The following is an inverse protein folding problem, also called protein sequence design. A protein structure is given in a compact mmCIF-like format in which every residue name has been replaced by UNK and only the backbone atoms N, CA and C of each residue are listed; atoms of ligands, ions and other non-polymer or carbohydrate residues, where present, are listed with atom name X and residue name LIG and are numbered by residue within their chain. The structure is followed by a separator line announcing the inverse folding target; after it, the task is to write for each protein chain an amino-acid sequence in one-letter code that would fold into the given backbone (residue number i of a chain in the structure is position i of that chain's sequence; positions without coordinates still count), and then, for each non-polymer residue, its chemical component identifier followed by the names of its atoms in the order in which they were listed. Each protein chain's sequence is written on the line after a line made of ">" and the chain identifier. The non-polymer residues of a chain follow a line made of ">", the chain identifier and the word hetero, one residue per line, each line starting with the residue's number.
data_IF_132371932389
#
_entry.id   IF_132371932389
#
_cell.length_a   1.000
_cell.length_b   1.000
_cell.length_c   1.000
_cell.angle_alpha   90.00
_cell.angle_beta   90.00
_cell.angle_gamma   90.00
#
_symmetry.space_group_name_H-M   'P 1'
#
loop_
_entity.id
_entity.type
_entity.pdbx_description
1 polymer ?
#
# COMPACT_ATOMS: atom_id res chain seq x y z
N UNK A 1 -10.55 -6.45 -11.51
CA UNK A 1 -9.73 -5.14 -10.79
C UNK A 1 -10.56 -3.98 -11.19
N UNK A 2 -10.88 -3.15 -10.33
CA UNK A 2 -11.70 -1.74 -10.36
C UNK A 2 -10.85 -0.45 -11.10
N UNK A 3 -11.41 0.10 -11.84
CA UNK A 3 -10.52 1.38 -12.15
C UNK A 3 -11.43 2.79 -12.35
N UNK A 4 -11.30 3.44 -11.32
CA UNK A 4 -11.89 5.15 -11.83
C UNK A 4 -11.33 6.14 -12.18
N UNK A 5 -10.16 5.64 -13.40
CA UNK A 5 -9.28 7.03 -13.34
C UNK A 5 -9.74 7.84 -14.73
N UNK A 6 -10.55 7.57 -15.19
CA UNK A 6 -11.27 7.74 -16.39
C UNK A 6 -12.64 8.68 -15.76
N UNK A 7 -12.97 8.48 -14.28
CA UNK A 7 -13.77 9.49 -13.96
C UNK A 7 -13.58 10.79 -13.65
N UNK A 8 -14.69 11.76 -14.13
CA UNK A 8 -14.23 13.12 -13.59
C UNK A 8 -13.98 13.13 -12.39
N UNK A 9 -13.56 14.11 -11.92
CA UNK A 9 -12.70 14.49 -9.93
C UNK A 9 -14.05 14.56 -9.34
N UNK A 10 -15.45 15.11 -9.75
CA UNK A 10 -16.37 15.13 -9.17
C UNK A 10 -16.64 13.92 -8.69
N UNK A 11 -16.94 12.58 -9.85
CA UNK A 11 -17.29 11.37 -10.08
C UNK A 11 -16.56 10.45 -9.06
N UNK A 12 -15.07 10.80 -9.30
CA UNK A 12 -14.52 9.87 -8.16
C UNK A 12 -14.53 9.92 -7.21
N UNK A 13 -14.93 10.41 -6.56
CA UNK A 13 -15.58 10.37 -4.85
C UNK A 13 -16.54 9.44 -5.04
N UNK A 14 -17.53 9.55 -5.60
CA UNK A 14 -18.93 8.92 -5.61
C UNK A 14 -18.35 7.27 -6.05
N UNK A 15 -17.51 7.24 -7.41
CA UNK A 15 -17.05 5.93 -7.76
C UNK A 15 -16.36 4.99 -6.79
N UNK A 16 -15.39 5.83 -6.10
CA UNK A 16 -14.92 5.14 -5.20
C UNK A 16 -15.43 4.72 -3.36
N UNK A 17 -16.45 5.50 -3.50
CA UNK A 17 -17.65 4.91 -2.69
C UNK A 17 -18.22 3.99 -3.14
N UNK A 18 -18.52 3.76 -3.99
CA UNK A 18 -19.49 2.46 -4.64
C UNK A 18 -18.52 1.58 -4.66
N UNK A 19 -17.50 1.73 -5.20
CA UNK A 19 -16.06 0.51 -5.09
C UNK A 19 -15.60 0.10 -3.80
N UNK A 20 -15.64 0.97 -2.75
CA UNK A 20 -15.23 0.02 -1.58
C UNK A 20 -16.72 -0.47 -0.88
N UNK A 21 -17.91 -0.21 -1.44
CA UNK A 21 -19.23 -1.06 -0.79
C UNK A 21 -18.90 -2.37 -2.00
N UNK A 22 -18.72 -2.54 -2.75
CA UNK A 22 -18.79 -3.53 -3.76
C UNK A 22 -17.30 -4.52 -2.81
N UNK A 23 -16.15 -4.25 -2.58
CA UNK A 23 -15.32 -4.44 -2.38
C UNK A 23 -15.77 -5.11 -0.82
N UNK A 24 -16.46 -4.39 0.20
CA UNK A 24 -16.49 -4.91 1.07
C UNK A 24 -17.87 -6.12 1.16
N UNK A 25 -19.17 -6.17 0.23
CA UNK A 25 -19.98 -7.04 -0.43
C UNK A 25 -19.37 -8.60 -0.55
N UNK A 26 -18.12 -8.41 -1.26
CA UNK A 26 -17.26 -9.50 -1.56
C UNK A 26 -16.79 -10.05 -0.58
N UNK A 27 -16.03 -9.13 0.35
CA UNK A 27 -15.41 -10.13 1.25
C UNK A 27 -16.75 -10.60 2.53
N UNK A 28 -17.37 -9.67 2.51
CA UNK A 28 -18.38 -10.82 3.09
C UNK A 28 -19.22 -11.98 2.64
N UNK A 29 -19.42 -11.95 1.21
CA UNK A 29 -19.47 -12.98 0.73
C UNK A 29 -18.65 -14.23 0.70
N UNK A 30 -17.38 -14.10 0.35
CA UNK A 30 -16.38 -14.78 0.21
C UNK A 30 -16.02 -15.26 1.68
N UNK A 31 -16.14 -14.80 2.65
CA UNK A 31 -16.61 -15.43 4.56
C UNK A 31 -17.28 -16.44 4.58
N UNK A 32 -18.35 -16.18 3.87
CA UNK A 32 -20.10 -16.64 4.09
C UNK A 32 -19.58 -18.15 3.18
N UNK A 33 -18.99 -18.20 1.91
CA UNK A 33 -18.42 -19.34 0.88
C UNK A 33 -17.08 -20.16 1.48
N UNK A 34 -16.53 -19.98 2.92
CA UNK A 34 -15.60 -20.52 3.31
C UNK A 34 -14.15 -19.81 2.32
N UNK A 35 -13.98 -18.82 1.85
CA UNK A 35 -13.02 -18.13 1.13
C UNK A 35 -12.37 -17.18 1.79
N UNK A 36 -11.06 -17.12 1.55
CA UNK A 36 -10.22 -15.87 1.83
C UNK A 36 -9.97 -15.13 0.85
N UNK A 37 -10.19 -13.70 1.36
CA UNK A 37 -9.90 -12.37 0.08
C UNK A 37 -8.62 -11.71 0.05
N UNK A 38 -7.96 -11.62 -0.41
CA UNK A 38 -6.65 -10.42 -0.43
C UNK A 38 -7.12 -9.30 -1.19
N UNK A 39 -7.18 -7.77 -0.55
CA UNK A 39 -7.36 -6.35 -1.38
C UNK A 39 -5.56 -6.16 -1.55
N UNK A 40 -5.62 -5.31 -2.35
CA UNK A 40 -4.49 -4.63 -2.89
C UNK A 40 -5.19 -3.18 -3.15
N UNK A 41 -4.80 -2.21 -2.76
CA UNK A 41 -5.27 -0.79 -3.14
C UNK A 41 -3.99 0.12 -3.56
N UNK A 42 -3.86 0.25 -4.82
CA UNK A 42 -2.78 1.19 -5.41
C UNK A 42 -2.85 2.66 -4.87
N UNK A 43 -2.10 3.77 -5.29
CA UNK A 43 -2.00 4.58 -4.57
C UNK A 43 -3.11 5.16 -3.83
N UNK A 44 -2.77 4.62 -2.49
CA UNK A 44 -3.44 4.19 -1.27
C UNK A 44 -3.84 5.80 -0.76
N UNK A 45 -2.89 6.72 -0.99
CA UNK A 45 -3.23 7.90 -0.02
C UNK A 45 -4.21 8.55 -1.01
N UNK A 46 -4.63 8.36 -2.09
CA UNK A 46 -5.99 9.28 -2.62
C UNK A 46 -7.39 8.87 -1.51
N UNK A 47 -6.96 7.51 -1.04
CA UNK A 47 -8.60 7.25 -0.22
C UNK A 47 -8.66 8.20 1.21
N UNK A 48 -7.36 8.75 1.48
CA UNK A 48 -7.71 9.83 2.14
C UNK A 48 -7.64 11.30 2.07
N UNK A 49 -7.72 11.57 0.75
CA UNK A 49 -8.05 12.65 0.26
C UNK A 49 -9.70 13.10 1.00
N UNK A 50 -10.07 12.27 1.07
CA UNK A 50 -11.93 12.09 1.28
C UNK A 50 -12.11 11.78 2.50
N UNK A 51 -12.40 12.59 3.63
CA UNK A 51 -12.87 12.18 4.90
C UNK A 51 -13.32 10.91 4.97
N UNK A 52 -15.12 10.93 4.34
CA UNK A 52 -15.93 9.63 4.01
C UNK A 52 -14.95 8.31 3.64
N UNK A 53 -13.92 8.38 2.75
CA UNK A 53 -13.64 7.48 2.00
C UNK A 53 -12.61 7.08 2.90
N UNK A 54 -11.89 7.81 3.81
CA UNK A 54 -11.12 7.37 4.66
C UNK A 54 -11.92 6.98 5.97
N UNK A 55 -12.53 7.11 6.32
CA UNK A 55 -13.34 6.48 7.60
C UNK A 55 -14.00 5.53 7.22
N UNK A 56 -14.09 5.05 6.02
CA UNK A 56 -14.35 3.97 5.12
C UNK A 56 -13.65 2.81 5.52
N UNK A 57 -12.68 3.12 4.38
CA UNK A 57 -11.27 2.23 4.28
C UNK A 57 -10.66 2.35 5.87
N UNK A 58 -10.32 2.81 6.71
CA UNK A 58 -10.35 2.57 8.29
C UNK A 58 -11.03 1.51 8.80
N UNK A 59 -12.26 1.67 8.86
CA UNK A 59 -13.38 0.41 9.01
C UNK A 59 -13.02 -0.68 8.36
N UNK A 60 -13.20 -0.36 7.24
CA UNK A 60 -11.93 -1.75 6.49
C UNK A 60 -11.41 -2.81 7.57
N UNK A 61 -10.29 -1.83 7.14
CA UNK A 61 -9.07 -2.12 7.82
C UNK A 61 -9.00 -2.61 9.33
N UNK A 62 -9.83 -2.47 10.10
CA UNK A 62 -10.08 -2.69 11.71
C UNK A 62 -10.82 -4.06 10.99
N UNK A 63 -11.78 -4.30 10.29
CA UNK A 63 -12.66 -5.58 10.52
C UNK A 63 -11.87 -6.74 9.67
N UNK A 64 -11.51 -6.25 8.64
CA UNK A 64 -10.62 -7.39 7.22
C UNK A 64 -10.36 -8.51 8.09
N UNK A 65 -9.45 -8.58 8.94
CA UNK A 65 -8.92 -9.87 9.77
C UNK A 65 -10.52 -10.59 10.06
N UNK A 66 -11.19 -10.67 10.81
CA UNK A 66 -12.28 -11.09 11.02
C UNK A 66 -13.17 -12.10 10.47
N UNK A 67 -12.81 -10.68 8.96
CA UNK A 67 -13.54 -11.55 7.79
C UNK A 67 -12.92 -12.43 6.80
N UNK A 68 -11.53 -12.82 7.18
CA UNK A 68 -10.54 -13.85 6.94
C UNK A 68 -9.89 -13.18 5.46
N UNK A 69 -9.95 -11.72 5.35
CA UNK A 69 -9.41 -11.27 4.83
C UNK A 69 -7.81 -10.43 4.79
N UNK A 70 -7.10 -10.06 4.17
CA UNK A 70 -5.90 -9.07 3.97
C UNK A 70 -5.89 -7.91 3.30
N UNK A 71 -5.97 -6.81 3.72
CA UNK A 71 -5.66 -5.21 2.85
C UNK A 71 -4.00 -4.85 2.60
N UNK A 72 -3.64 -4.37 1.88
CA UNK A 72 -2.33 -3.93 1.63
C UNK A 72 -3.07 -2.81 0.66
N UNK A 73 -2.24 -1.55 1.14
CA UNK A 73 -2.06 0.10 0.81
C UNK A 73 -0.99 -0.05 0.30
N UNK A 74 -0.82 -0.03 -1.30
CA UNK A 74 0.03 0.60 -1.93
C UNK A 74 0.17 2.35 -2.07
N UNK A 75 1.52 2.92 -1.76
CA UNK A 75 1.63 4.31 -2.34
C UNK A 75 3.42 4.54 -2.32
N UNK A 76 3.20 5.62 -3.36
CA UNK A 76 5.01 6.45 -3.92
C UNK A 76 4.46 7.94 -2.28
N UNK A 77 3.70 8.31 -2.36
CA UNK A 77 3.39 9.77 -1.93
C UNK A 77 2.88 9.90 -0.40
N UNK A 78 4.20 9.59 0.23
CA UNK A 78 4.23 9.35 1.55
C UNK A 78 3.78 10.37 2.40
N UNK A 79 4.10 11.58 2.22
CA UNK A 79 3.77 13.25 2.61
C UNK A 79 2.10 13.27 2.49
N UNK A 80 1.32 13.24 1.72
CA UNK A 80 -0.20 13.20 1.45
C UNK A 80 -0.50 12.53 2.46
N UNK A 81 -0.01 10.83 2.37
CA UNK A 81 -0.61 9.84 3.27
C UNK A 81 -0.99 10.07 4.96
N UNK A 82 0.73 10.82 5.51
CA UNK A 82 0.69 11.28 6.81
C UNK A 82 0.59 12.93 7.17
N UNK A 83 -0.13 13.15 5.77
CA UNK A 83 -1.26 14.74 6.11
C UNK A 83 -2.32 14.41 7.31
N UNK A 84 -2.78 13.01 6.56
CA UNK A 84 -4.16 12.46 7.54
C UNK A 84 -3.93 11.52 8.57
N UNK A 85 -4.47 12.28 9.87
CA UNK A 85 -4.32 11.49 10.86
C UNK A 85 -4.87 10.07 11.27
N UNK A 86 -5.78 9.53 10.61
CA UNK A 86 -5.98 8.42 10.14
C UNK A 86 -5.40 7.40 9.33
N UNK A 87 -4.73 7.78 8.20
CA UNK A 87 -3.84 7.07 7.55
C UNK A 87 -2.61 6.73 8.50
N UNK A 88 -2.32 8.17 8.96
CA UNK A 88 -0.89 7.41 10.36
C UNK A 88 -1.40 6.55 11.78
N UNK A 89 -2.47 6.40 11.79
CA UNK A 89 -2.92 5.25 12.87
C UNK A 89 -3.20 3.86 12.09
N UNK A 90 -3.17 4.13 10.29
CA UNK A 90 -3.60 2.61 10.22
C UNK A 90 -2.26 2.35 9.58
N UNK A 91 -1.52 3.14 9.46
CA UNK A 91 0.34 2.83 8.87
C UNK A 91 1.23 1.86 10.80
N UNK A 92 0.83 2.66 11.69
CA UNK A 92 1.48 2.72 13.12
C UNK A 92 0.61 1.11 13.56
N UNK A 93 -0.68 0.65 13.38
CA UNK A 93 -1.46 -0.55 13.58
C UNK A 93 -1.20 -1.30 11.83
N UNK A 94 -0.21 -1.15 11.24
CA UNK A 94 -0.48 -2.24 10.60
C UNK A 94 0.53 -3.01 10.75
N UNK A 95 0.23 -4.65 10.27
CA UNK A 95 0.95 -5.80 11.09
C UNK A 95 2.15 -5.84 10.31
N UNK A 96 2.24 -5.59 9.26
CA UNK A 96 3.35 -5.38 8.07
C UNK A 96 3.95 -4.11 7.11
N UNK A 97 4.62 -3.61 7.24
CA UNK A 97 5.13 -2.64 6.57
C UNK A 97 6.46 -2.96 5.57
N UNK A 98 6.46 -2.90 4.27
CA UNK A 98 7.44 -2.81 3.35
C UNK A 98 7.87 -1.23 2.78
N UNK A 99 9.14 -1.19 3.51
CA UNK A 99 9.56 0.34 3.61
C UNK A 99 10.78 0.10 2.10
N UNK A 100 9.83 1.00 0.87
CA UNK A 100 11.50 0.65 -0.19
C UNK A 100 11.84 2.15 0.14
N UNK A 101 12.66 2.04 -1.05
CA UNK A 101 13.56 3.48 -1.11
C UNK A 101 12.76 4.64 -1.10
N UNK A 102 13.13 5.51 -0.23
CA UNK A 102 12.34 6.61 -0.21
C UNK A 102 13.07 7.48 0.08
N UNK A 103 12.74 9.17 -0.20
CA UNK A 103 13.08 10.22 -0.11
C UNK A 103 13.67 10.91 1.47
N UNK A 104 14.71 11.80 1.32
CA UNK A 104 14.94 11.96 2.29
C UNK A 104 14.19 12.43 3.06
N UNK A 105 13.26 13.25 2.84
CA UNK A 105 12.26 14.10 3.88
C UNK A 105 11.19 12.48 4.09
N UNK A 106 10.93 11.75 3.19
CA UNK A 106 9.93 10.97 3.42
C UNK A 106 10.44 9.84 4.71
N UNK A 107 11.48 9.70 4.38
CA UNK A 107 11.97 8.68 5.36
C UNK A 107 12.24 8.85 6.79
N UNK A 108 12.39 10.49 6.90
CA UNK A 108 12.82 11.08 7.80
C UNK A 108 10.94 11.02 8.82
N UNK A 109 10.38 11.31 8.07
CA UNK A 109 8.94 11.05 8.70
C UNK A 109 8.42 9.89 9.34
N UNK A 110 9.00 8.99 8.29
CA UNK A 110 8.51 7.32 8.83
C UNK A 110 9.61 7.22 9.70
N UNK A 111 10.65 7.35 10.00
CA UNK A 111 11.53 6.85 10.76
C UNK A 111 10.94 7.54 12.57
N UNK A 112 10.74 8.85 11.93
CA UNK A 112 9.76 9.30 13.55
C UNK A 112 8.53 8.89 14.43
N UNK A 113 7.90 8.67 13.08
CA UNK A 113 6.18 7.70 13.44
C UNK A 113 6.79 6.19 13.74
N UNK A 114 7.31 5.54 13.36
CA UNK A 114 7.57 4.05 13.24
C UNK A 114 9.17 3.92 14.29
N UNK A 115 9.85 5.25 14.83
CA UNK A 115 10.74 4.75 16.20
C UNK A 115 11.52 3.65 15.72
N UNK A 116 11.94 4.49 14.01
CA UNK A 116 13.30 3.61 13.81
C UNK A 116 14.29 4.52 14.19
N UNK A 117 15.66 3.43 14.06
CA UNK A 117 16.92 3.93 14.67
C UNK A 117 17.73 4.34 13.44
N UNK A 118 18.58 5.33 13.37
CA UNK A 118 19.17 6.15 11.91
C UNK A 118 19.94 4.57 11.28
N UNK A 119 20.22 3.63 11.40
CA UNK A 119 20.87 2.61 10.54
C UNK A 119 19.48 1.78 10.09
N UNK A 120 18.54 1.44 11.11
CA UNK A 120 17.07 1.35 9.67
C UNK A 120 16.74 2.27 9.21
N UNK A 121 16.73 3.16 8.94
CA UNK A 121 16.79 4.56 8.04
C UNK A 121 17.50 4.13 6.73
N UNK A 122 18.71 3.88 6.98
CA UNK A 122 19.32 3.29 5.98
C UNK A 122 18.96 2.36 5.06
N UNK A 123 17.99 1.47 5.68
CA UNK A 123 17.98 0.29 4.71
C UNK A 123 16.98 0.56 3.55
N UNK A 124 16.15 2.04 3.26
CA UNK A 124 15.20 2.62 3.04
C UNK A 124 15.42 3.48 2.22
N UNK A 125 16.50 4.32 2.81
CA UNK A 125 17.16 5.33 1.48
C UNK A 125 18.52 5.28 0.90
N UNK A 126 18.49 5.33 -0.42
CA UNK A 126 19.94 5.10 -1.17
C UNK A 126 20.15 3.77 -1.32
N UNK A 127 18.79 2.91 -1.23
CA UNK A 127 18.91 1.57 -2.05
C UNK A 127 18.81 1.14 -3.14
N UNK A 128 19.07 0.20 -3.69
CA UNK A 128 18.54 -0.48 -5.35
C UNK A 128 17.47 -0.73 -5.03
N UNK A 129 16.50 -0.85 -6.04
CA UNK A 129 15.35 -1.59 -6.38
C UNK A 129 15.37 -2.84 -6.70
N UNK A 130 14.05 -3.00 -5.21
CA UNK A 130 14.31 -4.10 -4.78
C UNK A 130 14.16 -4.55 -3.28
N UNK A 131 15.58 -3.54 -3.34
CA UNK A 131 15.71 -3.59 -1.21
C UNK A 131 14.87 -2.76 -0.73
N UNK A 132 15.23 -3.06 0.66
CA UNK A 132 14.05 -2.38 1.93
C UNK A 132 14.38 -2.58 3.33
N UNK A 133 13.36 -2.15 3.50
CA UNK A 133 12.90 -2.53 5.42
C UNK A 133 11.68 -3.60 5.25
N UNK A 134 11.56 -4.80 5.79
CA UNK A 134 10.26 -4.95 6.27
C UNK A 134 10.26 -4.80 8.01
N UNK A 135 9.31 -4.12 8.59
CA UNK A 135 8.68 -4.29 9.84
C UNK A 135 7.70 -5.08 9.89
N UNK A 136 7.62 -5.78 10.57
CA UNK A 136 6.33 -6.71 11.60
C UNK A 136 6.38 -6.67 12.87
N UNK A 137 5.37 -6.13 13.70
CA UNK A 137 5.30 -5.88 15.23
C UNK A 137 6.54 -5.16 15.54
N UNK A 138 7.17 -5.69 16.51
CA UNK A 138 8.70 -5.14 16.53
C UNK A 138 9.68 -5.53 16.05
N UNK A 139 9.42 -6.58 15.30
CA UNK A 139 10.68 -6.96 14.01
C UNK A 139 10.91 -5.75 13.41
N UNK A 140 12.42 -5.77 13.23
CA UNK A 140 12.55 -4.94 11.79
C UNK A 140 14.01 -5.40 10.96
N UNK A 141 13.31 -6.03 9.77
CA UNK A 141 14.46 -7.06 9.14
C UNK A 141 14.96 -6.20 7.68
N UNK A 142 15.96 -5.87 7.43
CA UNK A 142 16.15 -5.77 5.97
C UNK A 142 15.98 -6.50 5.61
N UNK A 143 15.63 -6.49 3.96
CA UNK A 143 15.38 -7.50 2.92
C UNK A 143 16.24 -7.00 1.66
N UNK A 144 16.43 -7.72 0.67
CA UNK A 144 17.16 -7.76 -0.99
C UNK A 144 16.25 -8.90 -1.97
N UNK A 145 15.23 -8.43 -2.58
CA UNK A 145 14.54 -8.94 -3.28
C UNK A 145 14.58 -8.65 -5.01
N UNK A 146 15.97 -8.32 -5.29
CA UNK A 146 16.45 -7.39 -6.71
C UNK A 146 16.17 -8.97 -7.54
N UNK A 147 15.78 -7.89 -8.21
CA UNK A 147 15.08 -9.61 -9.60
C UNK A 147 16.61 -9.39 -10.51
N UNK A 148 16.58 -10.85 -10.94
CA UNK A 148 17.37 -10.56 -12.36
C UNK A 148 16.33 -10.20 -13.23
N UNK A 149 17.06 -9.18 -14.34
CA UNK A 149 16.70 -8.23 -14.96
C UNK A 149 16.68 -9.36 -16.58
N UNK A 150 17.43 -10.06 -16.54
CA UNK A 150 17.02 -11.34 -17.63
C UNK A 150 15.99 -12.65 -16.84
N UNK A 151 15.58 -12.49 -15.95
CA UNK A 151 14.03 -13.08 -15.47
C UNK A 151 13.13 -13.14 -16.66
N UNK A 152 12.54 -13.99 -16.40
CA UNK A 152 10.67 -13.96 -17.34
C UNK A 152 9.86 -12.92 -16.75
N UNK A 153 9.65 -13.28 -15.41
CA UNK A 153 9.00 -12.78 -14.11
C UNK A 153 9.89 -10.80 -14.07
N UNK A 154 10.49 -10.69 -14.33
CA UNK A 154 11.27 -9.34 -14.54
C UNK A 154 10.86 -8.86 -15.61
N UNK A 155 10.39 -9.51 -17.06
CA UNK A 155 10.30 -8.82 -18.04
C UNK A 155 8.39 -8.57 -18.50
N UNK A 156 8.16 -9.71 -17.61
CA UNK A 156 6.34 -9.51 -17.22
C UNK A 156 5.95 -8.22 -16.02
N UNK A 157 7.08 -8.15 -14.81
CA UNK A 157 6.64 -7.05 -14.04
C UNK A 157 7.08 -5.27 -14.75
N UNK A 158 8.24 -5.36 -15.68
CA UNK A 158 9.29 -4.35 -16.00
C UNK A 158 7.67 -3.02 -16.56
N UNK A 159 7.71 -1.66 -16.22
CA UNK A 159 7.42 -0.90 -16.67
C UNK A 159 8.12 0.06 -17.21
N UNK A 160 8.92 -0.24 -17.41
CA UNK A 160 9.98 0.60 -18.77
C UNK A 160 9.64 0.60 -19.98
N UNK A 161 9.49 1.56 -20.43
CA UNK A 161 8.73 1.79 -21.48
C UNK A 161 9.57 0.70 -22.79
N UNK A 162 11.09 0.95 -22.68
CA UNK A 162 12.06 -0.25 -23.57
C UNK A 162 12.20 -1.38 -23.96
N UNK A 163 11.70 -1.83 -22.58
CA UNK A 163 11.75 -2.89 -21.97
C UNK A 163 10.71 -3.88 -22.79
N UNK A 164 9.13 -3.17 -22.44
CA UNK A 164 8.36 -3.70 -23.30
C UNK A 164 7.61 -3.69 -24.85
N UNK A 165 8.83 -3.40 -26.08
CA UNK A 165 8.53 -3.38 -26.91
C UNK A 165 9.68 -3.91 -27.77
N UNK A 166 10.51 -4.62 -27.01
CA UNK A 166 11.48 -5.36 -27.52
C UNK A 166 11.01 -7.20 -27.72
N UNK A 167 10.07 -7.48 -28.57
CA UNK A 167 9.37 -8.79 -28.68
C UNK A 167 9.39 -8.92 -30.20
#
# INVERSE_FOLDING_TARGET
>A
VYDIADLSKDLQTFGMMVVLEEIWARIVKNKAEGRRTWLYIDEFHLLFANEYAASYTQGIYKRVRKYGAAATGITQNIEELLANERARLMLSNSDGLFLLNQQSTDADALTDLLKLSVQQRGYFTIVQPGCGLFKTGEAVVPFDNTMDTNSHLYKVFSTKFEETYVG
#
